data_IF_765191121086
#
_entry.id   IF_765191121086
#
_cell.length_a   1.000
_cell.length_b   1.000
_cell.length_c   1.000
_cell.angle_alpha   90.00
_cell.angle_beta   90.00
_cell.angle_gamma   90.00
#
_symmetry.space_group_name_H-M   'P 1'
#
loop_
_entity.id
_entity.type
_entity.pdbx_description
1 polymer ?
#
# COMPACT_ATOMS: atom_id res chain seq x y z
N UNK A 1 9.41 -9.17 -17.73
CA UNK A 1 9.60 -8.50 -16.57
C UNK A 1 7.95 -8.57 -15.61
N UNK A 2 8.35 -8.70 -14.57
CA UNK A 2 7.21 -8.39 -13.75
C UNK A 2 7.16 -7.16 -13.06
N UNK A 3 5.66 -6.49 -13.08
CA UNK A 3 5.98 -5.29 -12.13
C UNK A 3 4.35 -5.65 -11.92
N UNK A 4 4.96 -4.75 -10.08
CA UNK A 4 3.70 -4.97 -9.12
C UNK A 4 3.54 -3.46 -9.26
N UNK A 5 2.62 -2.94 -9.79
CA UNK A 5 1.68 -1.68 -9.26
C UNK A 5 1.23 -1.65 -8.28
N UNK A 6 1.54 -0.62 -7.22
CA UNK A 6 0.44 -0.04 -6.02
C UNK A 6 0.15 0.76 -6.25
N UNK A 7 -1.61 0.44 -5.96
CA UNK A 7 -2.39 2.02 -5.99
C UNK A 7 -3.24 1.94 -4.97
N UNK A 8 -3.72 2.50 -5.12
CA UNK A 8 -4.86 3.00 -3.79
C UNK A 8 -6.39 3.36 -4.60
N UNK A 9 -7.47 2.88 -4.09
CA UNK A 9 -8.88 3.40 -4.72
C UNK A 9 -9.26 5.07 -3.70
N UNK A 10 -8.50 5.73 -3.47
CA UNK A 10 -8.69 7.23 -2.91
C UNK A 10 -8.94 7.78 -3.68
N UNK A 11 -10.12 7.63 -4.50
CA UNK A 11 -9.97 8.90 -5.41
C UNK A 11 -9.53 8.32 -7.19
N UNK A 12 -10.29 9.11 -8.74
CA UNK A 12 -9.71 8.24 -9.47
C UNK A 12 -8.54 8.48 -9.86
N UNK A 13 -7.95 9.60 -9.82
CA UNK A 13 -6.89 9.52 -10.91
C UNK A 13 -5.85 8.55 -10.36
N UNK A 14 -5.38 7.98 -9.54
CA UNK A 14 -4.71 7.14 -9.00
C UNK A 14 -4.75 5.81 -9.21
N UNK A 15 -5.89 5.17 -9.44
CA UNK A 15 -6.54 4.30 -10.15
C UNK A 15 -6.40 3.78 -11.70
N UNK A 16 -7.09 5.63 -12.19
CA UNK A 16 -6.58 5.57 -13.54
C UNK A 16 -5.06 5.26 -13.96
N UNK A 17 -4.13 6.49 -13.27
CA UNK A 17 -2.86 6.24 -13.24
C UNK A 17 -2.64 4.67 -13.58
N UNK A 18 -2.88 4.35 -12.47
CA UNK A 18 -2.30 2.22 -12.26
C UNK A 18 -2.47 1.71 -13.39
N UNK A 19 -3.83 1.87 -13.79
CA UNK A 19 -4.79 1.39 -15.01
C UNK A 19 -3.76 1.60 -16.16
N UNK A 20 -4.02 2.71 -16.65
CA UNK A 20 -2.86 3.35 -17.95
C UNK A 20 -1.57 2.67 -18.05
N UNK A 21 -0.30 2.67 -17.00
CA UNK A 21 0.41 2.29 -17.01
C UNK A 21 0.41 0.59 -16.73
N UNK A 22 -0.23 0.09 -16.62
CA UNK A 22 -0.26 -1.30 -16.71
C UNK A 22 -1.06 -1.76 -18.04
N UNK A 23 -1.89 -1.40 -18.25
CA UNK A 23 -2.00 -1.61 -19.90
C UNK A 23 -1.04 -1.48 -20.92
N UNK A 24 -0.24 -0.26 -21.04
CA UNK A 24 0.88 0.10 -21.18
C UNK A 24 2.31 -0.44 -21.39
N UNK A 25 2.25 -0.99 -20.22
CA UNK A 25 2.95 -2.17 -19.73
C UNK A 25 3.23 -3.49 -20.29
N UNK A 26 1.97 -3.65 -20.53
CA UNK A 26 1.15 -5.26 -20.95
C UNK A 26 1.24 -5.35 -22.42
N UNK A 27 0.86 -4.41 -23.11
CA UNK A 27 1.27 -4.17 -24.50
C UNK A 27 2.43 -4.33 -24.48
N UNK A 28 3.70 -3.89 -24.04
CA UNK A 28 4.81 -4.49 -24.46
C UNK A 28 5.35 -5.36 -23.95
N UNK A 29 4.99 -6.83 -23.62
CA UNK A 29 4.98 -7.83 -23.06
C UNK A 29 5.67 -8.08 -21.77
N UNK A 30 5.14 -7.07 -21.04
CA UNK A 30 5.10 -7.23 -19.15
C UNK A 30 4.11 -8.22 -18.47
N UNK A 31 4.71 -8.35 -17.56
CA UNK A 31 3.17 -9.46 -16.80
C UNK A 31 3.02 -8.60 -15.80
N UNK A 32 2.71 -7.93 -15.76
CA UNK A 32 1.62 -6.70 -14.67
C UNK A 32 0.72 -7.23 -13.07
N UNK A 33 0.84 -6.85 -12.18
CA UNK A 33 -0.33 -7.38 -11.23
C UNK A 33 -0.64 -5.82 -10.61
N UNK A 34 -1.59 -5.65 -10.35
CA UNK A 34 -1.88 -3.97 -9.67
C UNK A 34 -2.82 -4.37 -8.10
N UNK A 35 -2.34 -3.74 -7.24
CA UNK A 35 -2.47 -4.69 -5.83
C UNK A 35 -3.38 -3.12 -5.52
N UNK A 36 -4.45 -2.88 -4.62
CA UNK A 36 -5.24 -1.72 -4.19
C UNK A 36 -4.51 -2.14 -2.48
N UNK A 37 -3.68 -1.08 -2.22
CA UNK A 37 -3.12 -1.29 -0.85
C UNK A 37 -4.23 -1.13 0.32
N UNK A 38 -5.34 -0.03 -0.04
CA UNK A 38 -6.24 0.08 0.45
C UNK A 38 -7.28 -0.61 0.91
N UNK A 39 -7.94 -1.88 -0.02
CA UNK A 39 -8.49 -2.70 -0.03
C UNK A 39 -7.42 -3.63 0.86
N UNK A 40 -6.78 -4.10 0.35
CA UNK A 40 -5.73 -4.59 1.06
C UNK A 40 -5.74 -4.77 2.72
N UNK A 41 -5.85 -3.43 3.48
CA UNK A 41 -5.39 -3.04 4.38
C UNK A 41 -6.66 -2.89 5.26
N UNK A 42 -7.98 -2.78 4.13
CA UNK A 42 -9.60 -2.94 4.69
C UNK A 42 -9.71 -4.35 5.42
N UNK A 43 -9.54 -5.57 4.29
CA UNK A 43 -9.53 -6.72 4.01
C UNK A 43 -8.89 -7.49 4.92
N UNK A 44 -7.88 -6.87 5.61
CA UNK A 44 -6.90 -7.42 6.75
C UNK A 44 -7.18 -6.95 8.35
N UNK A 45 -8.13 -5.61 8.46
CA UNK A 45 -8.71 -5.51 9.46
C UNK A 45 -10.09 -6.11 9.57
N UNK A 46 -10.55 -6.22 8.48
CA UNK A 46 -11.91 -7.02 8.61
C UNK A 46 -11.68 -8.71 9.29
N UNK A 47 -10.95 -9.33 8.56
CA UNK A 47 -10.66 -10.72 8.75
C UNK A 47 -9.89 -10.64 10.66
N UNK A 48 -9.05 -9.50 10.88
CA UNK A 48 -8.76 -9.62 12.42
C UNK A 48 -9.76 -8.96 13.16
N UNK A 49 -10.74 -8.51 12.75
CA UNK A 49 -12.03 -8.07 13.81
C UNK A 49 -12.88 -9.89 13.80
N UNK A 50 -13.27 -10.14 13.00
CA UNK A 50 -13.88 -11.60 12.85
C UNK A 50 -12.79 -12.68 13.77
N UNK A 51 -11.55 -12.34 14.03
CA UNK A 51 -11.45 -13.42 14.23
C UNK A 51 -11.41 -12.95 16.25
N UNK A 52 -12.18 -11.91 16.72
CA UNK A 52 -12.22 -11.51 17.96
C UNK A 52 -10.83 -11.29 18.58
N UNK A 53 -9.59 -10.92 17.93
CA UNK A 53 -8.66 -10.60 18.46
C UNK A 53 -8.04 -9.16 18.89
N UNK A 54 -8.82 -8.47 17.97
CA UNK A 54 -8.58 -6.78 18.04
C UNK A 54 -9.50 -5.77 18.44
N UNK A 55 -10.73 -6.43 19.02
CA UNK A 55 -11.85 -5.22 19.67
C UNK A 55 -10.93 -4.48 20.75
N UNK A 56 -10.60 -5.00 21.81
CA UNK A 56 -9.66 -4.29 23.03
C UNK A 56 -8.43 -4.00 22.74
N UNK A 57 -7.67 -3.40 21.78
CA UNK A 57 -6.84 -2.88 21.54
C UNK A 57 -6.98 -1.14 21.46
N UNK A 58 -6.36 -0.23 21.78
CA UNK A 58 -6.34 1.38 21.12
C UNK A 58 -5.80 1.35 20.06
N UNK A 59 -5.11 0.13 19.23
CA UNK A 59 -4.34 0.29 18.49
C UNK A 59 -5.75 0.26 17.10
N UNK A 60 -7.00 -0.52 17.36
CA UNK A 60 -7.62 -0.12 16.50
C UNK A 60 -8.42 0.74 15.77
N UNK A 61 -8.60 1.87 16.91
CA UNK A 61 -9.32 2.78 16.73
C UNK A 61 -8.52 3.65 16.51
N UNK A 62 -7.23 3.90 16.45
CA UNK A 62 -6.28 4.69 15.54
C UNK A 62 -6.36 4.52 14.05
N UNK A 63 -6.44 3.09 14.21
CA UNK A 63 -6.47 2.41 12.58
C UNK A 63 -7.31 2.75 11.64
N UNK A 64 -8.90 3.02 12.14
CA UNK A 64 -9.85 3.34 12.02
C UNK A 64 -10.14 4.64 11.09
N UNK A 65 -9.72 5.10 12.42
CA UNK A 65 -9.30 6.58 12.46
C UNK A 65 -8.46 6.77 10.85
N UNK A 66 -7.22 6.91 10.81
CA UNK A 66 -6.56 7.02 9.68
C UNK A 66 -6.62 6.06 9.04
N UNK A 67 -7.34 5.00 8.66
CA UNK A 67 -8.37 4.62 7.15
C UNK A 67 -9.01 5.79 6.75
N UNK A 68 -10.19 6.04 7.96
CA UNK A 68 -11.17 6.78 7.43
C UNK A 68 -11.03 8.11 7.20
N UNK A 69 -9.51 9.06 7.82
CA UNK A 69 -9.19 10.74 7.45
C UNK A 69 -7.89 10.42 6.39
N UNK A 70 -7.67 8.92 5.94
CA UNK A 70 -6.85 8.92 4.71
C UNK A 70 -8.02 8.77 3.21
N UNK A 71 -9.19 8.40 3.72
CA UNK A 71 -10.54 8.43 3.23
C UNK A 71 -11.09 9.63 2.67
N UNK A 72 -11.42 10.27 3.83
CA UNK A 72 -12.19 11.47 3.80
C UNK A 72 -11.60 12.80 3.39
N UNK A 73 -10.31 12.82 3.60
CA UNK A 73 -9.33 13.84 3.58
C UNK A 73 -8.35 13.64 1.97
N UNK A 74 -8.39 14.33 1.04
CA UNK A 74 -7.30 14.70 0.11
C UNK A 74 -6.05 14.94 0.15
N UNK A 75 -5.53 14.70 1.63
CA UNK A 75 -4.85 14.99 2.56
C UNK A 75 -3.47 14.85 1.97
N UNK A 76 -2.51 16.02 1.49
CA UNK A 76 -1.25 15.86 1.52
C UNK A 76 -0.73 16.41 3.00
N UNK A 77 -1.18 16.98 3.54
CA UNK A 77 -1.44 17.22 4.83
C UNK A 77 -1.31 16.10 6.07
N UNK A 78 -1.02 15.20 6.23
CA UNK A 78 -1.12 13.91 7.15
C UNK A 78 0.14 12.98 6.79
N UNK A 79 0.66 12.84 5.79
CA UNK A 79 1.71 12.24 5.33
C UNK A 79 3.54 12.77 5.72
N UNK A 80 3.18 14.00 6.68
CA UNK A 80 4.28 14.66 7.28
C UNK A 80 4.61 14.00 8.79
N UNK A 81 3.23 13.28 9.43
CA UNK A 81 4.20 12.58 9.98
C UNK A 81 4.45 10.94 10.33
N UNK A 82 5.30 10.50 10.16
CA UNK A 82 6.12 9.44 9.78
C UNK A 82 5.65 8.64 10.92
N UNK A 83 5.38 8.77 12.43
CA UNK A 83 4.79 8.21 13.53
C UNK A 83 3.70 7.46 13.06
N UNK A 84 2.70 7.98 12.07
CA UNK A 84 1.71 7.65 11.37
C UNK A 84 1.54 6.30 10.53
N UNK A 85 2.21 6.14 9.35
CA UNK A 85 2.58 5.02 8.74
C UNK A 85 3.68 4.04 9.16
N UNK A 86 4.33 4.78 10.02
CA UNK A 86 4.85 3.29 11.19
C UNK A 86 4.01 2.29 11.87
N UNK A 87 2.66 3.31 12.40
CA UNK A 87 1.75 2.32 13.35
C UNK A 87 1.02 1.50 12.27
N UNK A 88 0.59 2.33 11.33
CA UNK A 88 -0.22 1.35 10.41
C UNK A 88 0.35 -0.34 9.94
N UNK A 89 2.39 0.18 9.79
CA UNK A 89 2.51 -1.11 9.60
C UNK A 89 3.50 -1.64 10.70
N UNK A 90 2.89 -1.55 11.85
CA UNK A 90 2.92 -2.01 12.68
C UNK A 90 1.93 -3.13 12.97
N UNK A 91 0.93 -2.27 13.05
CA UNK A 91 -0.59 -3.01 12.92
C UNK A 91 -0.82 -4.22 12.20
N UNK A 92 -0.36 -3.70 10.63
CA UNK A 92 -0.82 -4.78 9.60
C UNK A 92 0.35 -5.87 10.00
N UNK A 93 1.37 -6.16 10.35
CA UNK A 93 2.15 -7.16 10.49
C UNK A 93 2.90 -6.63 9.12
N UNK A 94 3.80 -5.91 9.17
CA UNK A 94 4.93 -5.50 8.18
C UNK A 94 4.92 -6.42 7.30
N UNK A 95 5.77 -7.73 8.08
CA UNK A 95 6.04 -9.49 7.79
C UNK A 95 5.01 -10.13 6.12
N UNK A 96 3.81 -9.26 6.66
CA UNK A 96 2.61 -10.25 6.27
C UNK A 96 2.23 -9.09 4.94
N UNK A 97 2.60 -8.42 4.87
CA UNK A 97 2.78 -7.06 3.06
C UNK A 97 4.00 -7.32 2.65
N UNK A 98 4.86 -7.45 3.49
CA UNK A 98 6.37 -7.78 2.45
C UNK A 98 6.32 -9.35 2.14
N UNK A 99 5.47 -10.15 2.69
CA UNK A 99 5.24 -11.79 1.85
C UNK A 99 3.97 -11.21 0.70
N UNK A 100 3.06 -10.47 0.97
CA UNK A 100 2.15 -10.22 -0.27
C UNK A 100 3.25 -10.02 -1.59
N UNK A 101 3.62 -8.56 -1.22
CA UNK A 101 4.64 -8.19 -2.42
C UNK A 101 5.76 -9.55 -3.21
N UNK A 102 6.09 -9.89 -2.24
CA UNK A 102 7.47 -10.72 -2.71
C UNK A 102 6.76 -12.27 -3.07
N UNK A 103 5.59 -12.79 -2.73
CA UNK A 103 4.71 -13.74 -3.79
C UNK A 103 4.52 -13.39 -5.16
N UNK A 104 4.15 -12.19 -5.44
CA UNK A 104 4.57 -11.68 -7.05
C UNK A 104 5.96 -11.54 -7.17
N UNK A 105 7.06 -12.15 -7.15
CA UNK A 105 8.00 -11.67 -6.97
C UNK A 105 8.36 -11.04 -8.78
N UNK A 106 8.21 -9.41 -8.04
CA UNK A 106 8.57 -8.53 -9.04
C UNK A 106 9.80 -8.18 -9.20
N UNK A 107 10.09 -7.32 -10.74
CA UNK A 107 11.24 -6.99 -11.20
C UNK A 107 11.47 -5.47 -10.60
N UNK A 108 10.00 -5.06 -10.54
CA UNK A 108 10.14 -3.54 -10.59
C UNK A 108 8.78 -3.09 -9.43
N UNK A 109 8.27 -2.34 -8.46
CA UNK A 109 7.44 -1.66 -8.02
C UNK A 109 6.80 -0.58 -8.54
N UNK A 110 6.14 0.07 -9.17
CA UNK A 110 5.41 0.99 -9.27
C UNK A 110 4.42 1.50 -8.12
N UNK A 111 4.40 3.02 -7.24
CA UNK A 111 3.63 2.90 -6.75
C UNK A 111 2.87 4.61 -7.01
N UNK A 112 1.70 4.12 -7.30
CA UNK A 112 1.05 5.68 -8.02
C UNK A 112 0.75 6.42 -7.02
N UNK A 113 0.51 6.20 -5.53
CA UNK A 113 0.36 6.86 -4.50
C UNK A 113 1.36 7.11 -3.68
N UNK A 114 1.60 8.34 -2.85
CA UNK A 114 2.31 8.83 -1.92
C UNK A 114 2.85 7.46 -0.68
N UNK A 115 1.71 7.39 -0.35
CA UNK A 115 1.39 6.26 0.92
C UNK A 115 1.68 4.74 1.03
N UNK A 116 1.60 4.24 -0.94
CA UNK A 116 2.11 3.00 -1.16
C UNK A 116 3.64 3.30 -1.25
N UNK A 117 4.27 4.38 -1.34
CA UNK A 117 5.56 4.67 -1.97
C UNK A 117 6.17 4.38 -0.10
N UNK A 118 5.87 5.22 0.64
CA UNK A 118 6.58 5.07 1.54
C UNK A 118 6.32 3.96 2.46
N UNK A 119 5.17 3.16 2.39
CA UNK A 119 4.97 1.71 3.05
C UNK A 119 5.94 0.61 2.31
N UNK A 120 6.55 1.18 1.01
CA UNK A 120 7.46 0.14 0.30
C UNK A 120 9.18 0.60 1.24
N UNK A 121 9.05 1.90 1.51
CA UNK A 121 10.58 2.83 1.67
C UNK A 121 10.64 1.84 3.73
N UNK A 122 9.55 1.73 4.03
CA UNK A 122 9.37 1.60 5.45
C UNK A 122 9.32 -0.05 5.65
N UNK A 123 9.26 -0.95 4.72
CA UNK A 123 9.69 -2.41 4.37
C UNK A 123 11.30 -2.65 3.76
N UNK A 124 11.32 -1.33 3.11
CA UNK A 124 13.56 -1.72 2.80
C UNK A 124 13.67 -1.22 4.18
N UNK A 125 13.46 -0.42 4.62
CA UNK A 125 14.44 -0.08 5.76
C UNK A 125 14.67 -0.99 6.76
N UNK A 126 13.63 -1.43 7.08
CA UNK A 126 13.34 -2.58 8.24
C UNK A 126 13.74 -4.04 8.08
N UNK A 127 14.23 -4.05 6.45
CA UNK A 127 15.05 -4.92 5.52
C UNK A 127 14.17 -6.54 5.90
N UNK A 128 12.92 -6.23 5.61
CA UNK A 128 11.47 -7.28 5.43
C UNK A 128 11.28 -7.10 3.77
N UNK A 129 11.68 -6.31 3.28
CA UNK A 129 11.59 -6.44 1.51
C UNK A 129 13.03 -6.35 0.78
N UNK A 130 13.14 -7.31 -0.50
CA UNK A 130 14.20 -7.32 -1.12
C UNK A 130 14.51 -6.22 -1.40
N UNK A 131 15.94 -5.43 -2.04
CA UNK A 131 15.72 -4.27 -2.46
C UNK A 131 15.64 -4.28 -4.52
N UNK A 132 14.40 -4.53 -4.41
CA UNK A 132 13.44 -4.06 -5.60
C UNK A 132 13.84 -2.74 -5.89
N UNK A 133 14.03 -2.09 -7.27
CA UNK A 133 13.57 -1.25 -8.18
C UNK A 133 12.14 -0.84 -7.49
N UNK A 134 12.33 0.32 -7.47
CA UNK A 134 10.93 1.32 -6.48
C UNK A 134 10.77 2.43 -7.59
N UNK A 135 9.52 2.52 -8.58
CA UNK A 135 9.27 3.57 -8.72
C UNK A 135 7.97 4.51 -8.20
N UNK A 136 7.88 5.99 -8.00
CA UNK A 136 7.19 6.90 -7.25
C UNK A 136 6.66 7.58 -8.80
N UNK A 137 5.17 7.64 -8.98
CA UNK A 137 4.78 8.27 -10.20
C UNK A 137 3.80 9.07 -9.13
N UNK A 138 4.08 10.54 -9.04
CA UNK A 138 3.20 11.67 -8.51
C UNK A 138 1.93 11.86 -9.44
N UNK A 139 0.73 11.74 -9.15
CA UNK A 139 -0.43 12.33 -9.39
C UNK A 139 -1.08 13.03 -8.56
N UNK A 140 -1.26 14.44 -8.93
CA UNK A 140 -2.67 15.09 -8.44
C UNK A 140 -3.93 14.68 -8.41
#
# INVERSE_FOLDING_TARGET
>A
MRVLILSVTAGFGHHATAKAIGDMLESKGAEVHTLDVYAYISNLIKTTIDKGYLFSSKHMQTLYRLVYQLAENNGASYFNSAPSIINIINALGASKFAKVIANHVPDVIICTHVFAAQMVDELKKRKKLADIETIGIVTD
#
